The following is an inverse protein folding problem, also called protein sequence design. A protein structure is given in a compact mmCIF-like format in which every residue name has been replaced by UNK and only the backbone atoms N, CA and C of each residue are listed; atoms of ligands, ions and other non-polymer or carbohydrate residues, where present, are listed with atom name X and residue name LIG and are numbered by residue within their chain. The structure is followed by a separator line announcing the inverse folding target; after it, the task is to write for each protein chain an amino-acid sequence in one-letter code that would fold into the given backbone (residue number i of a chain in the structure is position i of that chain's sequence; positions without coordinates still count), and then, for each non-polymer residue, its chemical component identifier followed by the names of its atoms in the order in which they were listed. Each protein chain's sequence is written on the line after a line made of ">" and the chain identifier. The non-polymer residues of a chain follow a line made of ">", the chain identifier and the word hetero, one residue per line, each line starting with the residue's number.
data_IF_788505007129
#
_entry.id   IF_788505007129
#
_cell.length_a   1.000
_cell.length_b   1.000
_cell.length_c   1.000
_cell.angle_alpha   90.00
_cell.angle_beta   90.00
_cell.angle_gamma   90.00
#
_symmetry.space_group_name_H-M   'P 1'
#
loop_
_entity.id
_entity.type
_entity.pdbx_description
1 polymer ?
#
# COMPACT_ATOMS: atom_id res chain seq x y z
N UNK A 1 -10.10 -19.58 0.49
CA UNK A 1 -10.32 -19.30 -0.65
C UNK A 1 -9.62 -19.92 -1.69
N UNK A 2 -10.39 -20.38 -2.28
CA UNK A 2 -10.14 -20.37 -4.04
C UNK A 2 -9.98 -19.85 -5.06
N UNK A 3 -8.65 -20.10 -5.33
CA UNK A 3 -7.74 -19.26 -6.50
C UNK A 3 -8.31 -19.65 -7.75
N UNK A 4 -8.87 -19.51 -8.93
CA UNK A 4 -8.82 -20.59 -9.96
C UNK A 4 -8.33 -19.63 -11.53
N UNK A 5 -7.54 -19.66 -12.06
CA UNK A 5 -6.99 -19.18 -13.22
C UNK A 5 -8.14 -19.57 -14.23
N UNK A 6 -8.52 -18.77 -15.50
CA UNK A 6 -9.03 -19.12 -16.56
C UNK A 6 -8.47 -17.95 -17.55
N UNK A 7 -8.22 -18.66 -19.00
CA UNK A 7 -7.68 -17.78 -19.94
C UNK A 7 -6.65 -16.45 -19.67
N UNK A 8 -6.93 -15.24 -19.26
CA UNK A 8 -6.49 -13.96 -18.91
C UNK A 8 -6.83 -13.54 -17.43
N UNK A 9 -8.06 -14.82 -16.78
CA UNK A 9 -8.14 -13.81 -15.82
C UNK A 9 -8.44 -14.68 -14.35
N UNK A 10 -7.89 -14.25 -12.87
CA UNK A 10 -7.81 -14.91 -11.96
C UNK A 10 -9.18 -14.67 -11.63
N UNK A 11 -9.96 -15.54 -10.86
CA UNK A 11 -10.87 -15.48 -9.81
C UNK A 11 -11.01 -15.88 -8.37
N UNK A 12 -11.70 -15.22 -7.37
CA UNK A 12 -11.59 -15.16 -6.44
C UNK A 12 -12.96 -15.19 -5.35
N UNK A 13 -13.12 -15.99 -4.77
CA UNK A 13 -14.67 -16.01 -4.04
C UNK A 13 -14.39 -15.07 -2.90
N UNK A 14 -15.34 -14.53 -2.41
CA UNK A 14 -15.67 -13.92 -1.29
C UNK A 14 -16.19 -14.85 -0.40
N UNK A 15 -15.66 -14.98 1.28
CA UNK A 15 -15.34 -13.42 1.94
C UNK A 15 -13.44 -14.02 1.66
N UNK A 16 -12.82 -12.81 1.59
CA UNK A 16 -11.54 -13.00 1.71
C UNK A 16 -11.24 -11.96 2.97
N UNK A 17 -10.99 -12.90 4.13
CA UNK A 17 -11.27 -12.62 5.50
C UNK A 17 -10.01 -11.31 5.96
N UNK A 18 -9.05 -11.13 5.40
CA UNK A 18 -7.58 -10.75 6.22
C UNK A 18 -7.07 -9.54 5.12
N UNK A 19 -6.38 -9.04 4.93
CA UNK A 19 -5.78 -7.86 4.42
C UNK A 19 -4.69 -8.67 3.49
N UNK A 20 -4.25 -10.01 4.04
CA UNK A 20 -2.83 -10.94 3.65
C UNK A 20 -3.98 -12.03 2.72
N UNK A 21 -5.19 -11.90 2.89
CA UNK A 21 -5.81 -12.62 1.48
C UNK A 21 -6.26 -12.09 0.24
N UNK A 22 -6.31 -10.78 0.22
CA UNK A 22 -6.86 -9.59 -0.64
C UNK A 22 -6.30 -9.61 -2.05
N UNK A 23 -6.56 -9.49 -2.82
CA UNK A 23 -6.09 -9.48 -4.51
C UNK A 23 -5.47 -8.32 -4.63
N UNK A 24 -4.34 -8.32 -4.91
CA UNK A 24 -3.25 -7.43 -5.50
C UNK A 24 -3.22 -6.51 -6.25
N UNK A 25 -3.41 -5.65 -6.47
CA UNK A 25 -2.93 -4.27 -7.58
C UNK A 25 -1.51 -3.47 -7.32
N UNK A 26 -0.82 -3.07 -8.43
CA UNK A 26 -0.36 -2.41 -8.48
C UNK A 26 0.44 -1.89 -9.34
N UNK A 27 0.57 -0.60 -9.72
CA UNK A 27 1.45 -0.02 -11.00
C UNK A 27 3.31 0.43 -10.84
N UNK A 28 3.49 -0.13 -9.28
CA UNK A 28 4.78 0.16 -9.11
C UNK A 28 4.83 1.65 -7.96
N UNK A 29 4.58 2.84 -8.25
CA UNK A 29 4.34 3.63 -7.19
C UNK A 29 3.46 3.24 -6.13
N UNK A 30 2.25 2.90 -6.17
CA UNK A 30 0.97 2.63 -5.57
C UNK A 30 0.69 1.04 -5.57
N UNK A 31 0.41 0.51 -4.60
CA UNK A 31 -0.44 -0.96 -4.31
C UNK A 31 -1.22 -0.98 -3.62
N UNK A 32 -2.39 -1.51 -3.80
CA UNK A 32 -3.57 -1.43 -3.16
C UNK A 32 -3.91 -3.25 -3.07
N UNK A 33 -4.00 -3.95 -1.59
CA UNK A 33 -4.81 -5.24 -1.53
C UNK A 33 -6.59 -5.19 -1.70
N UNK A 34 -7.13 -5.62 -2.47
CA UNK A 34 -8.72 -5.91 -1.92
C UNK A 34 -9.16 -7.16 -1.39
N UNK A 35 -9.58 -6.81 -0.06
CA UNK A 35 -10.22 -7.76 0.62
C UNK A 35 -11.83 -7.54 1.07
N UNK A 36 -12.22 -8.42 2.10
CA UNK A 36 -13.68 -8.21 3.11
C UNK A 36 -14.80 -9.30 2.50
N UNK A 37 -15.72 -9.17 3.18
CA UNK A 37 -17.13 -9.92 3.48
C UNK A 37 -17.82 -8.90 3.51
N UNK A 38 -18.53 -8.61 4.57
CA UNK A 38 -19.61 -7.64 4.95
C UNK A 38 -19.37 -6.54 4.02
N UNK A 39 -17.99 -6.12 4.08
CA UNK A 39 -17.73 -4.44 3.70
C UNK A 39 -16.40 -5.08 2.67
N UNK A 40 -16.27 -4.11 1.59
CA UNK A 40 -14.90 -4.24 0.78
C UNK A 40 -14.16 -3.11 1.61
N UNK A 41 -12.79 -3.73 1.62
CA UNK A 41 -11.83 -2.58 1.94
C UNK A 41 -11.12 -2.61 1.21
N UNK A 42 -9.97 -1.86 1.01
CA UNK A 42 -9.08 -1.08 0.36
C UNK A 42 -7.84 -0.80 0.87
N UNK A 43 -6.94 -1.53 0.77
CA UNK A 43 -5.72 -1.52 1.82
C UNK A 43 -4.46 -0.93 0.70
N UNK A 44 -4.07 0.57 1.28
CA UNK A 44 -2.85 1.43 -0.05
C UNK A 44 -2.16 1.27 0.67
N UNK A 45 -1.08 1.34 -0.12
CA UNK A 45 0.47 1.53 0.49
C UNK A 45 1.17 2.37 -0.99
N UNK A 46 2.21 3.69 -0.46
CA UNK A 46 2.88 4.27 -1.56
C UNK A 46 4.31 3.86 -1.60
N UNK A 47 4.92 3.39 -2.72
CA UNK A 47 6.54 2.76 -2.48
C UNK A 47 7.29 4.54 -1.71
N UNK A 48 6.86 5.53 -1.58
CA UNK A 48 7.58 6.70 -1.29
C UNK A 48 6.97 6.93 0.30
N UNK A 49 5.79 6.25 0.73
CA UNK A 49 6.02 6.65 1.94
C UNK A 49 6.30 5.66 3.27
N UNK A 50 7.27 6.16 3.78
CA UNK A 50 8.39 5.71 4.31
C UNK A 50 8.75 6.90 6.04
N UNK A 51 8.86 6.18 6.81
CA UNK A 51 9.53 6.88 7.96
C UNK A 51 10.86 7.32 7.61
N UNK A 52 12.14 8.22 7.24
CA UNK A 52 13.03 8.24 7.38
C UNK A 52 14.32 8.34 8.11
N UNK A 53 13.14 8.50 9.89
CA UNK A 53 14.19 8.69 10.81
C UNK A 53 15.15 7.73 10.50
N UNK A 54 15.97 8.30 11.34
CA UNK A 54 17.17 7.15 11.72
C UNK A 54 17.55 6.37 10.75
N UNK A 55 17.55 7.00 9.32
CA UNK A 55 17.98 6.74 8.35
C UNK A 55 19.45 7.15 7.76
N UNK A 56 20.67 6.64 7.12
CA UNK A 56 21.68 7.00 6.83
C UNK A 56 21.60 7.50 5.47
N UNK A 57 22.54 8.67 5.74
CA UNK A 57 22.83 9.95 4.50
C UNK A 57 23.72 9.42 3.67
N UNK A 58 24.23 9.37 2.13
CA UNK A 58 25.31 9.07 1.44
C UNK A 58 26.56 10.92 2.33
N UNK A 59 27.60 10.81 2.05
CA UNK A 59 28.61 12.20 3.21
C UNK A 59 28.26 12.83 0.90
N UNK A 60 28.13 13.63 1.37
CA UNK A 60 28.33 14.65 -0.46
C UNK A 60 29.49 14.21 -0.78
N UNK A 61 29.23 14.21 -2.29
CA UNK A 61 30.28 13.77 -2.97
C UNK A 61 30.59 12.05 -3.38
N UNK A 62 29.49 11.41 -2.41
CA UNK A 62 29.78 10.19 -2.37
C UNK A 62 29.19 9.43 -4.18
N UNK A 63 29.77 9.23 -5.00
CA UNK A 63 29.32 8.50 -6.24
C UNK A 63 29.35 6.91 -5.94
N UNK A 64 28.71 6.55 -6.63
CA UNK A 64 28.79 4.84 -7.00
C UNK A 64 29.96 4.30 -7.33
N UNK A 65 31.14 5.05 -8.27
CA UNK A 65 31.96 4.90 -8.35
C UNK A 65 33.00 4.67 -7.26
N UNK A 66 32.93 5.86 -6.04
CA UNK A 66 33.62 5.88 -4.99
C UNK A 66 33.57 4.59 -4.22
N UNK A 67 32.06 4.20 -4.31
CA UNK A 67 31.33 3.13 -3.46
C UNK A 67 32.39 2.08 -3.50
N UNK A 68 32.15 1.91 -4.94
CA UNK A 68 32.79 0.51 -5.85
C UNK A 68 34.22 0.34 -5.29
N UNK A 69 34.52 1.49 -5.61
CA UNK A 69 36.37 1.65 -5.31
C UNK A 69 36.23 1.16 -3.71
N UNK A 70 35.58 1.61 -2.96
CA UNK A 70 36.14 1.87 -1.32
C UNK A 70 35.45 0.14 -1.08
N UNK A 71 34.81 -0.99 -1.57
CA UNK A 71 34.70 -2.13 -1.28
C UNK A 71 35.54 -3.06 -1.41
N UNK A 72 35.93 -3.55 -0.32
CA UNK A 72 36.27 -4.50 -0.10
C UNK A 72 36.25 -5.56 1.24
N UNK A 73 35.60 -6.75 0.73
CA UNK A 73 35.29 -7.87 1.53
C UNK A 73 35.75 -8.03 2.36
N UNK A 74 36.72 -7.85 2.88
CA UNK A 74 38.39 -8.38 3.95
C UNK A 74 37.82 -7.04 5.00
N UNK A 75 37.43 -5.44 4.68
CA UNK A 75 37.76 -4.19 5.14
C UNK A 75 36.69 -3.45 4.78
N UNK A 76 35.26 -3.68 5.69
CA UNK A 76 33.96 -2.88 5.13
C UNK A 76 34.51 -1.39 5.93
N UNK A 77 35.45 -0.80 6.10
CA UNK A 77 35.42 -0.03 7.05
C UNK A 77 36.01 1.56 6.51
N UNK A 78 36.31 1.18 5.79
CA UNK A 78 36.36 2.28 4.24
C UNK A 78 34.97 2.53 3.30
N UNK A 79 34.23 1.64 3.14
CA UNK A 79 33.07 1.77 2.79
C UNK A 79 32.19 2.62 3.70
N UNK A 80 31.81 2.04 4.95
CA UNK A 80 31.45 2.18 6.06
C UNK A 80 31.58 3.84 6.17
N UNK A 81 33.04 4.32 5.81
CA UNK A 81 33.07 5.86 5.91
C UNK A 81 32.04 6.92 4.89
N UNK A 82 32.04 6.12 4.31
CA UNK A 82 31.12 7.07 3.07
C UNK A 82 29.93 7.48 3.41
N UNK A 83 29.30 6.69 4.50
CA UNK A 83 28.02 6.98 5.02
C UNK A 83 28.03 7.90 6.42
N UNK A 84 26.89 8.99 6.21
CA UNK A 84 26.84 10.16 6.88
C UNK A 84 26.02 9.11 8.13
N UNK A 85 26.27 8.21 9.54
CA UNK A 85 25.45 8.15 10.59
C UNK A 85 25.49 8.97 11.40
N UNK A 86 24.27 9.96 11.23
CA UNK A 86 23.97 10.48 11.93
C UNK A 86 23.22 9.74 13.00
N UNK A 87 23.95 10.30 14.77
CA UNK A 87 23.72 9.82 15.51
C UNK A 87 21.97 9.39 15.64
N UNK A 88 21.80 8.20 15.72
CA UNK A 88 20.23 7.97 15.85
C UNK A 88 19.52 8.58 17.42
N UNK A 89 18.71 9.63 17.46
CA UNK A 89 17.93 10.29 18.81
C UNK A 89 17.76 8.53 19.62
N UNK A 90 18.02 8.76 20.87
CA UNK A 90 17.22 7.65 21.31
C UNK A 90 15.39 7.75 21.57
N UNK A 91 14.63 6.88 21.33
CA UNK A 91 13.52 5.91 21.45
C UNK A 91 13.42 6.07 19.72
N UNK A 92 13.84 6.72 18.77
CA UNK A 92 13.77 6.47 17.39
C UNK A 92 13.07 5.24 16.91
N UNK A 93 12.83 4.87 16.12
CA UNK A 93 12.50 3.60 15.27
C UNK A 93 13.53 3.70 14.44
N UNK A 94 13.98 2.41 13.74
CA UNK A 94 14.86 2.61 12.43
C UNK A 94 14.11 3.24 11.19
N UNK A 95 14.61 3.64 10.57
CA UNK A 95 14.16 3.57 8.80
C UNK A 95 12.96 2.64 8.56
N UNK A 96 12.02 2.86 8.37
CA UNK A 96 10.46 1.54 8.28
C UNK A 96 9.25 2.02 7.23
N UNK A 97 9.08 1.30 6.20
CA UNK A 97 8.17 1.46 5.39
C UNK A 97 6.91 1.37 6.37
N UNK A 98 5.63 3.00 6.39
CA UNK A 98 4.57 3.14 6.77
C UNK A 98 3.42 2.52 6.20
N UNK A 99 2.56 1.74 6.83
CA UNK A 99 1.34 1.48 6.28
C UNK A 99 0.47 3.12 5.69
N UNK A 100 -0.01 2.74 4.78
CA UNK A 100 -0.65 4.36 3.91
C UNK A 100 -1.84 4.86 4.56
N UNK A 101 -2.92 3.45 4.42
CA UNK A 101 -4.43 3.70 5.12
C UNK A 101 -5.13 2.73 4.53
N UNK A 102 -6.72 2.56 4.25
CA UNK A 102 -7.49 2.13 4.09
C UNK A 102 -8.69 2.52 3.37
N UNK A 103 -9.40 2.40 2.69
CA UNK A 103 -10.91 2.76 2.41
C UNK A 103 -11.98 1.20 2.80
N UNK A 104 -12.47 1.04 3.32
CA UNK A 104 -14.00 0.53 3.54
C UNK A 104 -15.34 1.02 2.98
N UNK A 105 -15.63 0.12 2.08
CA UNK A 105 -16.84 0.14 1.55
C UNK A 105 -18.14 -0.77 2.04
N UNK A 106 -19.18 0.25 2.56
CA UNK A 106 -20.50 -0.28 2.82
C UNK A 106 -21.34 -0.42 1.57
N UNK A 107 -22.13 -1.51 1.57
CA UNK A 107 -22.80 -1.89 0.49
C UNK A 107 -24.24 -1.61 0.49
N UNK A 108 -25.31 -0.99 -0.19
CA UNK A 108 -26.81 -0.39 0.02
C UNK A 108 -27.37 -2.12 0.09
N UNK A 109 -28.37 -2.26 1.19
CA UNK A 109 -29.21 -3.57 1.42
C UNK A 109 -29.17 -4.66 1.60
N UNK A 110 -27.67 -4.73 2.43
CA UNK A 110 -27.23 -5.70 2.75
C UNK A 110 -26.67 -6.29 1.75
N UNK A 111 -26.18 -5.74 0.77
CA UNK A 111 -25.19 -6.96 -0.52
C UNK A 111 -23.80 -6.22 0.03
N UNK A 112 -23.01 -7.79 -0.48
CA UNK A 112 -22.19 -8.62 -0.17
C UNK A 112 -21.36 -8.77 -1.69
N UNK A 113 -19.27 -8.60 -1.28
CA UNK A 113 -19.00 -8.96 -2.82
C UNK A 113 -19.44 -10.52 -2.38
N UNK A 114 -19.10 -11.26 -3.84
CA UNK A 114 -19.61 -13.05 -3.31
C UNK A 114 -18.40 -13.31 -4.54
N UNK A 115 -18.12 -12.54 -5.73
CA UNK A 115 -16.44 -12.69 -6.33
C UNK A 115 -15.66 -11.55 -6.83
N UNK A 116 -14.23 -11.94 -6.90
CA UNK A 116 -13.32 -11.04 -7.33
C UNK A 116 -12.94 -11.21 -9.17
N UNK A 117 -12.86 -10.53 -9.96
CA UNK A 117 -12.37 -11.45 -11.24
C UNK A 117 -10.88 -10.30 -11.73
N UNK A 118 -10.08 -10.65 -11.55
CA UNK A 118 -9.00 -9.64 -12.16
C UNK A 118 -8.30 -9.96 -13.02
N UNK A 119 -8.02 -9.49 -14.42
CA UNK A 119 -7.92 -9.55 -15.64
C UNK A 119 -6.31 -8.97 -15.61
N UNK A 120 -5.51 -10.03 -15.45
CA UNK A 120 -3.95 -9.79 -15.51
C UNK A 120 -3.22 -9.25 -16.47
N UNK A 121 -3.72 -8.41 -17.82
CA UNK A 121 -3.19 -8.03 -18.83
C UNK A 121 -3.47 -6.66 -18.51
N UNK A 122 -4.35 -5.99 -18.07
CA UNK A 122 -5.07 -4.93 -18.15
C UNK A 122 -5.18 -4.34 -16.51
N UNK A 123 -4.75 -5.18 -15.64
CA UNK A 123 -4.74 -4.93 -14.26
C UNK A 123 -6.11 -4.72 -13.40
N UNK A 124 -7.03 -4.69 -14.53
CA UNK A 124 -8.67 -4.37 -13.97
C UNK A 124 -8.88 -5.52 -13.01
N UNK A 125 -9.78 -4.93 -11.98
CA UNK A 125 -10.61 -5.84 -11.20
C UNK A 125 -11.71 -5.64 -10.88
N UNK A 126 -12.83 -6.84 -11.29
CA UNK A 126 -14.38 -6.30 -10.78
C UNK A 126 -14.46 -7.19 -9.79
N UNK A 127 -15.69 -6.83 -8.91
CA UNK A 127 -15.94 -6.81 -8.23
C UNK A 127 -17.71 -7.32 -7.99
N UNK A 128 -18.11 -8.23 -8.43
CA UNK A 128 -19.60 -8.61 -7.98
C UNK A 128 -20.11 -9.20 -6.69
N UNK A 129 -21.58 -8.68 -6.90
CA UNK A 129 -22.28 -8.45 -5.65
C UNK A 129 -23.64 -9.18 -6.49
N UNK A 130 -24.52 -9.44 -5.79
CA UNK A 130 -25.70 -9.89 -5.87
C UNK A 130 -26.91 -8.76 -7.00
N UNK A 131 -26.17 -7.48 -6.81
CA UNK A 131 -26.88 -6.10 -7.07
C UNK A 131 -26.59 -5.51 -8.49
N UNK A 132 -24.77 -6.10 -8.81
CA UNK A 132 -24.43 -5.65 -9.78
C UNK A 132 -23.00 -5.48 -9.50
N UNK A 133 -22.09 -4.78 -10.30
CA UNK A 133 -20.51 -4.63 -10.21
C UNK A 133 -19.47 -3.49 -9.64
N UNK A 134 -18.28 -3.45 -9.24
CA UNK A 134 -17.90 -2.48 -9.23
C UNK A 134 -16.27 -2.82 -10.37
N UNK A 135 -16.14 -1.47 -10.72
CA UNK A 135 -14.75 -1.98 -11.62
C UNK A 135 -13.18 -0.81 -10.64
N UNK A 136 -12.15 -1.80 -10.44
CA UNK A 136 -11.25 -1.45 -9.89
C UNK A 136 -10.38 -1.25 -10.87
N UNK A 137 -9.01 -0.17 -11.16
CA UNK A 137 -7.80 0.01 -12.03
C UNK A 137 -6.95 0.97 -11.32
N UNK A 138 -5.90 0.71 -11.31
CA UNK A 138 -4.49 1.86 -10.93
C UNK A 138 -4.39 2.11 -12.14
N UNK A 139 -4.49 3.77 -12.16
CA UNK A 139 -3.55 4.21 -13.43
C UNK A 139 -1.97 3.84 -14.00
N UNK A 140 -1.29 3.07 -14.96
CA UNK A 140 -0.17 3.16 -15.05
C UNK A 140 0.93 4.44 -15.15
N UNK A 141 -0.01 5.64 -15.17
CA UNK A 141 1.12 6.84 -15.57
C UNK A 141 0.55 7.88 -14.35
N UNK A 142 -0.07 7.31 -13.03
CA UNK A 142 -0.50 7.99 -11.83
C UNK A 142 -0.83 7.19 -10.55
N UNK A 143 -0.47 8.02 -9.20
CA UNK A 143 -0.83 7.96 -8.00
C UNK A 143 -2.15 7.57 -7.74
N UNK A 144 -2.99 7.24 -8.65
CA UNK A 144 -4.16 6.79 -8.60
C UNK A 144 -4.87 5.73 -8.72
N UNK A 145 -5.87 5.23 -7.89
CA UNK A 145 -6.87 4.23 -7.68
C UNK A 145 -7.88 4.72 -8.06
N UNK A 146 -8.53 3.87 -9.58
CA UNK A 146 -10.27 4.62 -9.87
C UNK A 146 -10.91 3.07 -9.25
N UNK A 147 -12.02 4.00 -8.87
CA UNK A 147 -12.81 2.92 -8.72
C UNK A 147 -14.20 3.71 -9.05
N UNK A 148 -14.81 2.37 -10.31
CA UNK A 148 -16.41 2.53 -10.71
C UNK A 148 -17.51 1.91 -10.27
N UNK A 149 -18.36 3.31 -9.90
CA UNK A 149 -19.64 2.15 -9.11
C UNK A 149 -21.24 2.73 -10.15
N UNK A 150 -21.21 1.97 -11.25
CA UNK A 150 -22.28 2.31 -12.10
C UNK A 150 -23.42 1.81 -11.72
N UNK A 151 -23.52 1.01 -10.74
CA UNK A 151 -24.93 0.24 -10.35
C UNK A 151 -25.46 1.21 -8.83
N UNK A 152 -24.29 1.97 -8.25
CA UNK A 152 -24.98 2.56 -7.07
C UNK A 152 -24.41 2.15 -6.17
N UNK A 153 -23.93 0.87 -5.53
CA UNK A 153 -23.84 -0.14 -4.76
C UNK A 153 -23.45 0.16 -3.45
N UNK A 154 -22.36 1.41 -3.37
CA UNK A 154 -21.53 1.60 -2.51
C UNK A 154 -22.69 2.94 -1.92
N UNK A 155 -22.81 2.81 -0.52
CA UNK A 155 -23.71 3.41 0.91
C UNK A 155 -22.56 4.22 1.54
N UNK A 156 -22.31 3.77 1.78
CA UNK A 156 -20.80 4.44 2.81
C UNK A 156 -19.37 3.92 2.61
N UNK A 157 -18.73 5.36 2.96
CA UNK A 157 -17.40 5.04 2.76
C UNK A 157 -16.84 5.58 4.11
N UNK A 158 -15.69 4.66 4.81
CA UNK A 158 -14.98 4.98 5.41
C UNK A 158 -13.59 5.05 5.51
N UNK A 159 -12.88 6.09 5.59
CA UNK A 159 -11.41 6.75 5.55
C UNK A 159 -10.63 5.90 6.89
N UNK A 160 -9.65 4.97 6.75
CA UNK A 160 -8.79 4.78 8.00
C UNK A 160 -7.32 5.47 7.43
N UNK A 161 -6.82 5.67 8.18
CA UNK A 161 -5.76 6.72 8.08
C UNK A 161 -4.41 6.18 8.54
N UNK A 162 -3.27 5.58 8.19
CA UNK A 162 -1.85 5.02 9.35
C UNK A 162 -2.11 5.68 10.43
N UNK A 163 -2.71 6.99 10.83
CA UNK A 163 -2.31 7.35 12.11
C UNK A 163 -3.58 6.50 13.12
N UNK A 164 -3.84 6.08 12.76
CA UNK A 164 -4.57 5.03 13.62
C UNK A 164 -3.84 4.03 14.49
N UNK A 165 -2.99 4.12 13.88
CA UNK A 165 -1.84 2.82 13.65
C UNK A 165 -0.65 3.61 14.53
N UNK A 166 -0.22 4.66 14.14
CA UNK A 166 1.42 4.73 14.21
C UNK A 166 1.13 6.52 14.68
N UNK A 167 0.33 7.20 15.07
CA UNK A 167 -0.12 8.43 15.24
C UNK A 167 0.48 8.68 16.61
N UNK A 168 -0.12 7.72 17.75
CA UNK A 168 0.62 8.00 19.26
C UNK A 168 2.41 8.14 18.67
N UNK A 169 3.09 7.27 18.33
CA UNK A 169 4.41 7.38 17.94
C UNK A 169 4.96 8.53 17.45
N UNK A 170 4.29 8.99 16.32
CA UNK A 170 4.89 10.24 15.33
C UNK A 170 4.12 11.28 15.78
N UNK A 171 3.24 11.79 16.71
CA UNK A 171 2.70 12.51 17.26
C UNK A 171 4.26 13.17 18.77
N UNK A 172 5.16 12.45 18.91
CA UNK A 172 6.60 12.43 20.30
C UNK A 172 7.37 13.39 19.34
N UNK A 173 7.39 13.36 17.90
CA UNK A 173 8.30 13.83 17.17
C UNK A 173 7.19 15.31 16.59
N UNK A 174 6.36 15.45 16.61
CA UNK A 174 5.63 16.53 16.30
C UNK A 174 5.04 16.36 14.95
N UNK A 175 4.80 15.43 14.27
CA UNK A 175 3.78 15.53 13.39
C UNK A 175 2.59 15.39 13.43
N UNK A 176 2.08 15.67 12.78
CA UNK A 176 0.54 16.07 12.67
C UNK A 176 -0.43 14.97 12.13
N UNK A 177 -1.89 15.03 12.63
CA UNK A 177 -2.63 13.88 11.76
C UNK A 177 -2.99 14.28 9.98
N UNK A 178 -2.69 13.35 9.10
CA UNK A 178 -3.00 13.90 7.76
C UNK A 178 -4.13 13.92 7.43
N UNK A 179 -4.56 15.64 7.08
CA UNK A 179 -6.03 15.87 6.91
C UNK A 179 -6.64 14.69 5.46
N UNK A 180 -8.04 14.55 5.73
CA UNK A 180 -8.80 13.97 4.64
C UNK A 180 -9.46 14.83 4.02
N UNK A 181 -9.05 14.69 2.81
CA UNK A 181 -10.41 15.60 1.47
C UNK A 181 -11.52 14.83 1.34
N UNK A 182 -12.83 14.95 1.53
CA UNK A 182 -13.74 14.68 0.84
C UNK A 182 -14.54 15.45 0.36
#
# INVERSE_FOLDING_TARGET
>A
MAVTARGEELRFDFPLPRTHTGIALGNGAVGCLVWGGARLHLTLNHIAFWDHRGGETLLEGTTYERLKAAYDPGDQRTLEAAFLRRRRPEGVLRSMRLPFGRFEFGFRDGLVPLEGRLHWPTGRLRIATAGGELELALLPDADALLLADPDGLVSEIGVHTCWEHVGEELARYRFEPPHVVT
#
